data_IF_637336916103
#
_entry.id   IF_637336916103
#
_cell.length_a   1.000
_cell.length_b   1.000
_cell.length_c   1.000
_cell.angle_alpha   90.00
_cell.angle_beta   90.00
_cell.angle_gamma   90.00
#
_symmetry.space_group_name_H-M   'P 1'
#
loop_
_entity.id
_entity.type
_entity.pdbx_description
1 polymer ?
#
# COMPACT_ATOMS: atom_id res chain seq x y z
N UNK A 1 -20.75 -13.29 37.51
CA UNK A 1 -20.10 -12.38 36.65
C UNK A 1 -21.03 -11.31 36.47
N UNK A 2 -21.61 -9.58 36.68
CA UNK A 2 -22.25 -8.90 37.04
C UNK A 2 -23.03 -8.80 35.82
N UNK A 3 -24.01 -8.39 35.76
CA UNK A 3 -24.76 -7.54 34.06
C UNK A 3 -24.09 -6.66 33.26
N UNK A 4 -23.18 -5.95 34.12
CA UNK A 4 -22.16 -5.14 33.46
C UNK A 4 -20.94 -5.52 32.78
N UNK A 5 -20.79 -6.58 33.76
CA UNK A 5 -19.16 -7.42 32.99
C UNK A 5 -19.37 -8.61 32.03
N UNK A 6 -20.88 -8.63 32.03
CA UNK A 6 -21.53 -9.32 30.74
C UNK A 6 -21.66 -8.56 29.47
N UNK A 7 -22.41 -7.10 29.58
CA UNK A 7 -22.45 -6.30 28.70
C UNK A 7 -21.14 -5.65 28.05
N UNK A 8 -20.31 -5.59 29.13
CA UNK A 8 -18.98 -5.57 28.32
C UNK A 8 -18.35 -6.53 27.47
N UNK A 9 -18.09 -7.60 28.28
CA UNK A 9 -17.53 -8.71 27.14
C UNK A 9 -18.60 -8.71 26.21
N UNK A 10 -19.25 -8.91 25.89
CA UNK A 10 -20.44 -9.08 24.74
C UNK A 10 -20.52 -7.71 23.91
N UNK A 11 -20.48 -7.07 24.07
CA UNK A 11 -20.25 -5.87 23.51
C UNK A 11 -18.59 -6.12 22.58
N UNK A 12 -17.37 -6.16 23.72
CA UNK A 12 -16.59 -6.62 22.92
C UNK A 12 -16.51 -7.91 21.76
N UNK A 13 -17.22 -8.58 21.95
CA UNK A 13 -17.03 -9.93 21.12
C UNK A 13 -17.45 -9.45 19.81
N UNK A 14 -19.15 -8.31 20.08
CA UNK A 14 -19.62 -8.29 18.91
C UNK A 14 -18.50 -7.56 17.96
N UNK A 15 -17.81 -6.29 18.45
CA UNK A 15 -16.81 -5.32 18.27
C UNK A 15 -15.49 -6.63 17.31
N UNK A 16 -15.09 -7.14 18.01
CA UNK A 16 -13.97 -8.09 17.07
C UNK A 16 -14.28 -9.14 16.12
N UNK A 17 -15.78 -9.72 15.88
CA UNK A 17 -16.34 -10.13 15.24
C UNK A 17 -16.80 -9.13 14.30
N UNK A 18 -17.09 -8.03 14.45
CA UNK A 18 -17.20 -7.01 13.28
C UNK A 18 -16.27 -6.61 12.70
N UNK A 19 -15.18 -6.13 13.32
CA UNK A 19 -13.98 -5.94 12.79
C UNK A 19 -13.12 -6.89 11.90
N UNK A 20 -13.32 -8.29 12.49
CA UNK A 20 -13.01 -9.26 11.60
C UNK A 20 -13.74 -9.70 10.27
N UNK A 21 -14.70 -9.50 10.21
CA UNK A 21 -15.74 -9.72 8.88
C UNK A 21 -15.19 -8.43 8.27
N UNK A 22 -15.08 -7.05 9.16
CA UNK A 22 -14.40 -5.63 7.96
C UNK A 22 -13.27 -6.09 7.27
N UNK A 23 -12.58 -6.47 8.09
CA UNK A 23 -10.93 -7.13 7.55
C UNK A 23 -10.81 -8.12 6.34
N UNK A 24 -11.37 -9.18 6.89
CA UNK A 24 -11.47 -10.46 5.88
C UNK A 24 -12.79 -10.75 5.36
N UNK A 25 -13.73 -10.20 5.52
CA UNK A 25 -14.87 -10.00 4.55
C UNK A 25 -14.59 -10.18 2.81
N UNK A 26 -15.44 -10.56 1.94
CA UNK A 26 -15.43 -10.81 0.90
C UNK A 26 -15.05 -9.68 0.02
N UNK A 27 -14.18 -9.72 -0.55
CA UNK A 27 -13.40 -8.80 -1.56
C UNK A 27 -13.92 -8.68 -2.97
N UNK A 28 -14.42 -7.30 -3.28
CA UNK A 28 -15.29 -7.68 -4.73
C UNK A 28 -13.84 -7.62 -5.95
N UNK A 29 -13.78 -8.94 -5.97
CA UNK A 29 -13.02 -9.00 -7.72
C UNK A 29 -13.84 -7.96 -8.75
N UNK A 30 -12.52 -7.45 -9.27
CA UNK A 30 -13.02 -7.26 -10.68
C UNK A 30 -12.49 -7.92 -11.63
N UNK A 31 -13.08 -8.47 -12.52
CA UNK A 31 -13.15 -9.20 -14.06
C UNK A 31 -12.51 -8.43 -14.84
N UNK A 32 -11.01 -9.17 -15.79
CA UNK A 32 -10.70 -7.89 -16.45
C UNK A 32 -11.74 -7.66 -17.65
N UNK A 33 -11.86 -6.85 -18.37
CA UNK A 33 -12.54 -7.28 -19.49
C UNK A 33 -11.93 -7.42 -20.85
N UNK A 34 -12.51 -8.25 -21.77
CA UNK A 34 -11.94 -8.81 -22.42
C UNK A 34 -12.12 -8.10 -23.90
N UNK A 35 -11.23 -6.99 -24.21
CA UNK A 35 -10.74 -6.05 -25.20
C UNK A 35 -10.26 -7.18 -26.42
N UNK A 36 -11.04 -7.11 -27.69
CA UNK A 36 -10.20 -8.40 -28.91
C UNK A 36 -10.03 -9.99 -28.26
N UNK A 37 -8.75 -10.51 -28.27
CA UNK A 37 -8.13 -11.44 -28.03
C UNK A 37 -7.72 -11.20 -26.99
N UNK A 38 -7.40 -9.97 -25.65
CA UNK A 38 -6.63 -9.84 -24.69
C UNK A 38 -7.54 -9.32 -23.58
N UNK A 39 -7.41 -9.90 -22.38
CA UNK A 39 -8.11 -9.46 -21.33
C UNK A 39 -7.27 -8.46 -20.89
N UNK A 40 -7.87 -7.00 -20.45
CA UNK A 40 -7.27 -6.09 -20.15
C UNK A 40 -8.10 -5.40 -19.06
N UNK A 41 -6.93 -5.05 -17.90
CA UNK A 41 -7.72 -4.41 -16.68
C UNK A 41 -6.44 -3.23 -16.19
N UNK A 42 -7.22 -2.36 -15.85
CA UNK A 42 -6.15 -1.38 -14.85
C UNK A 42 -6.25 -1.51 -13.86
N UNK A 43 -5.01 -1.26 -13.23
CA UNK A 43 -4.83 -1.10 -11.70
C UNK A 43 -3.86 -0.07 -11.10
N UNK A 44 -4.88 0.95 -10.39
CA UNK A 44 -4.43 2.31 -9.45
C UNK A 44 -3.37 1.60 -8.67
N UNK A 45 -2.64 2.48 -8.96
CA UNK A 45 -1.41 2.60 -7.63
C UNK A 45 -1.27 3.76 -6.61
N UNK A 46 -1.68 3.38 -5.82
CA UNK A 46 -2.02 5.12 -4.73
C UNK A 46 -2.06 4.02 -3.46
N UNK A 47 -1.23 4.16 -2.35
CA UNK A 47 -1.12 3.57 -1.07
C UNK A 47 -1.71 2.08 -0.85
N UNK A 48 -1.43 1.77 -2.23
CA UNK A 48 -1.92 0.14 -2.53
C UNK A 48 -2.42 -0.10 -3.50
N UNK A 49 -2.83 -1.24 -4.40
CA UNK A 49 -3.06 -1.69 -5.44
C UNK A 49 -4.60 -1.60 -5.72
N UNK A 50 -5.45 -1.26 -6.38
CA UNK A 50 -7.05 -0.42 -6.55
C UNK A 50 -7.25 -1.40 -8.08
N UNK A 51 -8.16 -2.55 -8.34
CA UNK A 51 -8.17 -3.48 -7.49
C UNK A 51 -6.98 -4.20 -7.29
N UNK A 52 -6.97 -5.01 -5.91
CA UNK A 52 -6.32 -5.82 -5.19
C UNK A 52 -6.47 -6.96 -5.75
N UNK A 53 -8.00 -7.59 -6.61
CA UNK A 53 -8.07 -8.86 -6.75
C UNK A 53 -8.47 -8.78 -8.30
N UNK A 54 -7.70 -9.45 -8.57
CA UNK A 54 -7.87 -9.87 -10.20
C UNK A 54 -8.46 -10.79 -10.24
N UNK A 55 -9.14 -11.01 -11.48
CA UNK A 55 -9.80 -12.19 -11.81
C UNK A 55 -9.48 -12.38 -13.77
N UNK A 56 -9.13 -13.53 -13.86
CA UNK A 56 -8.39 -13.81 -15.38
C UNK A 56 -8.63 -15.14 -15.70
N UNK A 57 -8.45 -15.20 -17.00
CA UNK A 57 -9.10 -16.75 -17.74
C UNK A 57 -7.20 -17.19 -18.03
N UNK A 58 -7.50 -18.79 -17.76
CA UNK A 58 -6.24 -19.31 -18.15
C UNK A 58 -5.89 -19.14 -20.23
N UNK A 59 -4.54 -19.63 -20.21
CA UNK A 59 -4.24 -18.96 -21.66
C UNK A 59 -5.05 -18.09 -22.73
N UNK A 60 -5.71 -17.16 -22.03
CA UNK A 60 -5.52 -16.08 -22.64
C UNK A 60 -4.43 -14.44 -22.42
N UNK A 61 -3.93 -14.49 -23.53
CA UNK A 61 -3.03 -12.98 -23.03
C UNK A 61 -3.91 -11.80 -22.18
N UNK A 62 -3.19 -11.42 -21.25
CA UNK A 62 -3.10 -10.90 -20.33
C UNK A 62 -2.38 -9.44 -20.36
N UNK A 63 -2.92 -8.52 -20.40
CA UNK A 63 -2.60 -6.70 -20.20
C UNK A 63 -3.06 -6.34 -19.29
N UNK A 64 -1.93 -6.05 -18.01
CA UNK A 64 -2.77 -5.11 -16.80
C UNK A 64 -1.71 -3.41 -17.14
N UNK A 65 -2.67 -2.65 -17.01
CA UNK A 65 -2.12 -1.35 -17.03
C UNK A 65 -2.29 -0.91 -15.46
N UNK A 66 -1.08 -0.74 -14.75
CA UNK A 66 -0.69 -0.25 -13.99
C UNK A 66 -0.60 1.54 -13.95
N UNK A 67 -1.11 2.05 -13.22
CA UNK A 67 -1.66 3.64 -12.99
C UNK A 67 -0.96 4.39 -11.91
N UNK A 68 0.30 4.97 -11.67
CA UNK A 68 1.23 5.24 -10.62
C UNK A 68 0.63 6.12 -10.32
N UNK A 69 -0.47 6.68 -9.51
CA UNK A 69 -0.27 7.85 -8.57
C UNK A 69 0.24 8.52 -7.88
N UNK A 70 1.05 7.84 -7.46
CA UNK A 70 1.88 8.47 -6.53
C UNK A 70 3.88 8.58 -6.56
N UNK A 71 4.37 8.92 -5.66
CA UNK A 71 6.00 8.72 -6.33
C UNK A 71 7.09 8.15 -5.04
N UNK A 72 6.04 7.62 -4.44
CA UNK A 72 7.24 6.74 -3.19
C UNK A 72 7.48 5.66 -3.34
N UNK A 73 8.92 5.07 -2.86
CA UNK A 73 9.76 4.01 -3.82
C UNK A 73 9.10 3.04 -3.37
N UNK A 74 8.41 2.62 -2.71
CA UNK A 74 7.82 1.75 -1.79
C UNK A 74 7.02 1.11 -3.33
N UNK A 75 6.25 1.53 -4.03
CA UNK A 75 5.39 0.60 -5.32
C UNK A 75 6.33 1.26 -7.02
N UNK A 76 7.73 1.47 -6.47
CA UNK A 76 8.19 1.88 -7.73
C UNK A 76 8.67 0.64 -8.41
N UNK A 77 8.00 -0.58 -8.61
CA UNK A 77 8.42 -1.96 -8.82
C UNK A 77 6.92 -2.84 -8.65
N UNK A 78 6.60 -3.78 -9.24
CA UNK A 78 5.95 -4.73 -9.66
C UNK A 78 6.80 -5.96 -9.47
N UNK A 79 6.33 -6.88 -9.07
CA UNK A 79 6.75 -8.22 -8.93
C UNK A 79 5.55 -9.14 -9.14
N UNK A 80 5.34 -10.50 -9.78
CA UNK A 80 4.72 -11.32 -9.91
C UNK A 80 6.05 -13.22 -9.59
N UNK A 81 5.96 -13.08 -8.64
CA UNK A 81 6.85 -14.70 -8.12
C UNK A 81 6.59 -15.80 -9.20
N UNK A 82 5.56 -15.79 -8.95
CA UNK A 82 5.07 -17.09 -9.73
C UNK A 82 4.85 -17.43 -11.34
N UNK A 83 5.44 -15.80 -11.85
CA UNK A 83 5.47 -15.92 -13.25
C UNK A 83 7.15 -14.96 -13.65
N UNK A 84 7.84 -15.78 -12.82
CA UNK A 84 9.21 -14.89 -12.74
C UNK A 84 8.91 -13.37 -13.38
N UNK A 85 8.53 -12.30 -13.11
CA UNK A 85 7.90 -10.95 -14.01
C UNK A 85 8.36 -10.32 -12.76
N UNK A 86 8.85 -9.09 -13.05
CA UNK A 86 9.03 -7.67 -12.52
C UNK A 86 9.76 -6.72 -13.25
N UNK A 87 8.47 -5.64 -12.73
CA UNK A 87 8.35 -4.57 -13.87
C UNK A 87 8.96 -3.35 -12.84
N UNK A 88 9.09 -2.29 -13.58
CA UNK A 88 9.23 -0.69 -13.15
C UNK A 88 7.94 -0.58 -13.45
N UNK A 89 7.62 0.86 -12.21
CA UNK A 89 6.35 1.44 -12.50
C UNK A 89 6.56 3.32 -12.05
N UNK A 90 7.29 3.55 -12.95
CA UNK A 90 7.75 5.06 -12.97
C UNK A 90 6.74 5.37 -11.97
N UNK A 91 6.77 6.73 -11.33
CA UNK A 91 6.33 7.70 -10.65
C UNK A 91 5.29 8.62 -11.92
N UNK A 92 3.98 9.19 -11.21
CA UNK A 92 2.82 9.09 -12.07
C UNK A 92 2.58 9.02 -13.71
N UNK A 93 2.92 7.82 -14.25
CA UNK A 93 3.18 7.69 -15.04
C UNK A 93 2.11 5.89 -15.16
N UNK A 94 2.00 5.42 -16.30
CA UNK A 94 1.02 4.41 -16.63
C UNK A 94 2.35 3.21 -17.18
N UNK A 95 2.30 2.23 -16.66
CA UNK A 95 2.89 1.04 -17.02
C UNK A 95 2.18 -0.15 -17.62
N UNK A 96 2.29 -0.48 -18.62
CA UNK A 96 1.50 -2.04 -19.13
C UNK A 96 2.30 -3.15 -19.13
N UNK A 97 2.27 -4.11 -18.34
CA UNK A 97 2.66 -5.43 -17.99
C UNK A 97 1.41 -6.52 -19.20
N UNK A 98 2.15 -7.09 -20.12
CA UNK A 98 1.77 -8.07 -20.67
C UNK A 98 2.31 -9.61 -20.26
N UNK A 99 1.81 -10.96 -20.33
CA UNK A 99 1.99 -11.96 -19.79
C UNK A 99 0.82 -12.62 -20.56
N UNK A 100 0.93 -14.17 -20.58
CA UNK A 100 0.27 -15.43 -20.95
C UNK A 100 -0.02 -16.00 -19.28
N UNK A 101 -1.33 -16.02 -18.72
CA UNK A 101 -1.18 -17.45 -17.47
C UNK A 101 -1.31 -18.73 -17.88
N UNK A 102 -0.90 -19.00 -18.06
CA UNK A 102 -0.39 -20.80 -18.46
C UNK A 102 -1.08 -21.88 -17.21
N UNK A 103 -1.02 -21.47 -16.04
CA UNK A 103 -1.61 -21.91 -14.97
C UNK A 103 -2.33 -21.11 -14.26
N UNK A 104 -4.34 -22.27 -13.81
CA UNK A 104 -5.38 -21.80 -13.32
C UNK A 104 -4.88 -21.62 -11.55
N UNK A 105 -5.27 -20.67 -10.88
CA UNK A 105 -5.17 -20.73 -9.31
C UNK A 105 -5.25 -19.28 -8.94
N UNK A 106 -4.96 -19.08 -7.95
CA UNK A 106 -4.37 -17.71 -6.82
C UNK A 106 -2.62 -17.61 -7.05
N UNK A 107 -2.56 -16.40 -7.42
CA UNK A 107 -1.39 -16.37 -7.40
C UNK A 107 -1.04 -14.59 -7.08
N UNK A 108 -0.40 -14.43 -6.41
CA UNK A 108 0.05 -13.32 -5.32
C UNK A 108 1.11 -12.48 -6.32
N UNK A 109 0.85 -11.21 -6.30
CA UNK A 109 1.60 -9.74 -7.20
C UNK A 109 1.84 -9.00 -5.83
N UNK A 110 2.85 -8.47 -5.72
CA UNK A 110 3.46 -7.40 -4.77
C UNK A 110 4.22 -6.66 -5.41
N UNK A 111 4.50 -5.18 -4.63
CA UNK A 111 5.43 -4.03 -4.65
C UNK A 111 7.21 -4.96 -4.39
N UNK A 112 7.95 -4.40 -5.00
CA UNK A 112 9.53 -4.68 -4.85
C UNK A 112 9.91 -5.18 -3.57
N UNK A 113 9.83 -4.38 -2.68
CA UNK A 113 9.66 -4.53 -0.80
C UNK A 113 9.01 -5.48 -0.43
N UNK A 114 8.04 -6.35 -1.38
CA UNK A 114 6.95 -7.40 -0.89
C UNK A 114 6.35 -6.91 0.56
N UNK A 115 5.73 -5.00 0.34
CA UNK A 115 4.61 -4.56 1.10
C UNK A 115 3.63 -4.74 0.84
N UNK A 116 3.51 -4.58 -0.30
CA UNK A 116 1.90 -4.17 -1.16
C UNK A 116 1.53 -5.49 -1.97
N UNK A 117 0.43 -5.87 -1.77
CA UNK A 117 -0.37 -7.00 -2.09
C UNK A 117 -1.40 -6.56 -3.23
N UNK A 118 -1.42 -7.49 -4.21
CA UNK A 118 -2.62 -8.30 -4.59
C UNK A 118 -2.44 -9.80 -5.07
N UNK A 119 -3.40 -9.91 -5.64
CA UNK A 119 -4.03 -11.76 -5.83
C UNK A 119 -4.95 -11.37 -7.31
N UNK A 120 -4.03 -12.30 -8.09
CA UNK A 120 -4.70 -12.64 -9.18
C UNK A 120 -4.88 -14.23 -9.30
N UNK A 121 -6.06 -14.28 -9.37
CA UNK A 121 -7.30 -15.54 -9.85
C UNK A 121 -7.71 -15.57 -11.03
N UNK A 122 -6.57 -17.07 -11.60
CA UNK A 122 -6.64 -17.41 -12.84
C UNK A 122 -7.76 -17.98 -12.63
N UNK A 123 -8.91 -18.30 -13.27
CA UNK A 123 -10.13 -18.88 -13.41
C UNK A 123 -9.64 -20.31 -14.98
N UNK A 124 -9.80 -21.53 -14.63
CA UNK A 124 -9.88 -22.27 -15.58
C UNK A 124 -10.22 -22.07 -17.09
N UNK A 125 -9.66 -22.28 -18.01
CA UNK A 125 -10.06 -21.96 -19.33
C UNK A 125 -11.59 -22.65 -19.31
N UNK A 126 -12.37 -21.96 -20.12
CA UNK A 126 -13.56 -22.52 -20.44
C UNK A 126 -13.24 -23.28 -22.04
N UNK A 127 -13.95 -24.02 -22.58
CA UNK A 127 -13.88 -24.62 -23.62
C UNK A 127 -14.24 -23.34 -24.66
N UNK A 128 -14.78 -22.35 -24.27
CA UNK A 128 -14.57 -21.02 -25.26
C UNK A 128 -13.23 -20.49 -25.16
N UNK A 129 -12.55 -20.63 -24.42
CA UNK A 129 -11.39 -19.71 -24.10
C UNK A 129 -10.15 -20.41 -24.63
N UNK A 130 -10.06 -21.84 -24.32
CA UNK A 130 -9.49 -22.21 -25.54
C UNK A 130 -9.57 -22.04 -26.86
N UNK A 131 -10.78 -21.93 -27.61
CA UNK A 131 -10.77 -21.80 -28.87
C UNK A 131 -10.80 -20.55 -28.99
N UNK A 132 -10.53 -19.44 -28.15
CA UNK A 132 -9.83 -18.01 -28.32
C UNK A 132 -8.05 -18.13 -28.55
N UNK A 133 -7.68 -18.63 -27.35
CA UNK A 133 -6.22 -19.17 -27.28
C UNK A 133 -5.65 -19.87 -28.86
N UNK A 134 -6.43 -20.30 -29.39
CA UNK A 134 -5.93 -21.17 -30.06
C UNK A 134 -5.98 -20.62 -31.86
N UNK A 135 -7.00 -19.41 -31.70
CA UNK A 135 -7.14 -18.75 -32.89
C UNK A 135 -5.48 -18.34 -33.09
N UNK A 136 -4.66 -18.16 -34.52
CA UNK A 136 -3.98 -17.73 -34.88
C UNK A 136 -3.67 -15.88 -34.24
N UNK A 137 -2.04 -15.61 -33.22
CA UNK A 137 -2.47 -14.21 -32.96
C UNK A 137 -2.09 -13.34 -34.44
N UNK A 138 -2.87 -12.71 -34.79
CA UNK A 138 -2.63 -11.73 -35.68
C UNK A 138 -1.98 -10.69 -34.86
N UNK A 139 -0.64 -10.11 -36.00
CA UNK A 139 0.66 -9.59 -35.30
C UNK A 139 -0.01 -8.04 -34.83
N UNK A 140 -0.14 -8.04 -33.90
CA UNK A 140 -0.97 -6.39 -33.11
C UNK A 140 0.54 -5.94 -33.62
N UNK A 141 0.15 -4.83 -35.10
CA UNK A 141 1.53 -4.24 -35.32
C UNK A 141 1.86 -3.45 -34.14
N UNK A 142 2.84 -3.47 -33.48
CA UNK A 142 3.11 -2.24 -32.72
C UNK A 142 3.18 -1.10 -33.40
N UNK A 143 1.77 -0.24 -33.08
CA UNK A 143 1.57 1.16 -33.22
C UNK A 143 1.08 1.99 -32.19
N UNK A 144 1.62 2.40 -31.38
CA UNK A 144 1.72 3.29 -30.76
C UNK A 144 2.68 3.23 -29.44
N UNK A 145 4.04 3.67 -30.33
CA UNK A 145 4.91 3.82 -29.51
C UNK A 145 4.73 5.46 -29.50
N UNK A 146 4.77 6.45 -28.77
CA UNK A 146 5.17 8.23 -27.97
C UNK A 146 3.74 8.42 -27.47
N UNK A 147 4.26 8.14 -26.05
CA UNK A 147 3.49 8.72 -25.26
C UNK A 147 4.24 9.21 -23.85
N UNK A 148 5.63 8.65 -23.75
CA UNK A 148 6.67 9.27 -22.63
C UNK A 148 7.76 9.37 -23.03
N UNK A 149 7.85 10.44 -22.69
CA UNK A 149 9.16 11.29 -22.90
C UNK A 149 10.53 9.74 -22.51
N UNK A 150 11.38 9.74 -23.52
CA UNK A 150 11.96 9.37 -23.78
C UNK A 150 13.62 9.91 -23.45
N UNK A 151 13.44 9.99 -22.16
CA UNK A 151 14.98 11.06 -21.48
C UNK A 151 15.70 9.72 -22.08
N UNK A 152 16.81 9.87 -22.34
CA UNK A 152 18.55 8.95 -22.97
C UNK A 152 18.74 8.13 -21.97
N UNK A 153 18.94 7.03 -21.49
CA UNK A 153 19.20 6.39 -20.60
C UNK A 153 20.01 7.15 -19.38
N UNK A 154 21.03 7.83 -20.04
CA UNK A 154 21.71 8.34 -18.84
C UNK A 154 20.94 9.79 -18.05
N UNK A 155 20.19 10.18 -18.67
CA UNK A 155 19.42 11.30 -18.09
C UNK A 155 18.32 10.92 -17.41
N UNK A 156 17.24 9.96 -17.30
CA UNK A 156 17.04 9.04 -16.86
C UNK A 156 17.14 8.59 -15.23
N UNK A 157 18.47 7.86 -15.67
CA UNK A 157 19.40 7.44 -14.19
C UNK A 157 19.50 8.20 -13.71
N UNK A 158 19.66 9.42 -13.85
CA UNK A 158 20.66 10.78 -12.93
C UNK A 158 18.98 11.31 -12.36
N UNK A 159 17.82 11.71 -13.25
CA UNK A 159 16.65 12.11 -12.10
C UNK A 159 15.89 10.76 -11.91
N UNK A 160 15.86 10.06 -12.06
CA UNK A 160 15.89 8.97 -10.79
C UNK A 160 16.66 9.18 -9.47
N UNK A 161 18.04 8.57 -9.38
CA UNK A 161 18.87 9.54 -8.16
C UNK A 161 18.73 10.67 -7.44
N UNK A 162 18.38 11.72 -8.03
CA UNK A 162 18.11 13.03 -7.37
C UNK A 162 16.68 12.95 -7.02
N UNK A 163 15.50 12.35 -7.44
CA UNK A 163 14.38 12.13 -7.42
C UNK A 163 14.24 11.07 -5.59
N UNK A 164 15.79 10.40 -5.67
CA UNK A 164 15.66 9.06 -4.97
C UNK A 164 16.22 10.04 -3.34
N UNK A 165 17.23 11.05 -3.77
CA UNK A 165 18.11 11.67 -2.61
C UNK A 165 17.03 12.87 -1.90
N UNK A 166 16.17 13.42 -2.73
CA UNK A 166 15.31 14.18 -2.64
C UNK A 166 13.90 13.52 -1.27
N UNK A 167 13.49 12.52 -1.74
CA UNK A 167 12.63 12.10 -1.05
C UNK A 167 13.50 11.05 0.42
N UNK A 168 14.81 10.90 0.37
CA UNK A 168 15.99 10.61 1.53
C UNK A 168 15.77 12.38 2.46
N UNK A 169 15.76 12.82 2.00
CA UNK A 169 16.17 14.57 2.61
C UNK A 169 15.08 14.62 2.98
N UNK A 170 13.70 14.48 2.93
CA UNK A 170 12.60 14.76 3.13
C UNK A 170 12.40 14.03 4.49
N UNK A 171 12.37 12.61 4.33
CA UNK A 171 12.60 11.34 5.23
C UNK A 171 13.17 11.74 6.26
N UNK A 172 14.24 12.07 6.37
CA UNK A 172 15.10 12.20 7.20
C UNK A 172 15.22 13.30 8.12
N UNK A 173 14.40 14.41 7.45
CA UNK A 173 14.55 15.88 8.43
C UNK A 173 12.67 15.31 8.86
N UNK A 174 11.76 15.09 8.51
CA UNK A 174 10.96 14.47 9.18
C UNK A 174 11.54 13.78 10.61
N UNK A 175 11.86 12.69 10.45
CA UNK A 175 12.46 12.19 11.54
C UNK A 175 13.10 12.35 12.27
N UNK A 176 14.20 13.64 12.25
CA UNK A 176 15.12 13.83 13.10
C UNK A 176 14.00 15.34 13.57
N UNK A 177 13.28 15.66 12.86
CA UNK A 177 11.77 16.99 13.23
C UNK A 177 11.33 16.27 14.61
N UNK A 178 10.96 14.59 13.95
CA UNK A 178 10.07 13.78 15.27
C UNK A 178 10.98 13.69 16.44
N UNK A 179 11.80 13.30 16.21
CA UNK A 179 13.10 12.62 17.21
C UNK A 179 13.51 13.95 18.28
N UNK A 180 13.72 14.69 17.41
CA UNK A 180 13.59 16.50 18.64
C UNK A 180 12.94 16.65 19.42
N UNK A 181 11.60 16.59 18.89
CA UNK A 181 9.69 17.18 19.47
C UNK A 181 9.94 16.25 20.45
N UNK A 182 9.69 14.63 20.48
CA UNK A 182 9.42 13.52 21.47
C UNK A 182 10.55 13.52 22.19
N UNK A 183 12.00 13.82 22.20
CA UNK A 183 12.87 13.45 23.12
C UNK A 183 12.26 14.09 24.31
N UNK A 184 11.88 15.46 24.60
CA UNK A 184 11.70 15.56 25.99
C UNK A 184 10.32 15.17 26.72
N UNK A 185 9.67 14.85 25.71
CA UNK A 185 8.23 14.29 26.32
C UNK A 185 8.71 12.86 26.56
N UNK A 186 9.78 11.92 26.01
CA UNK A 186 10.13 10.51 26.16
C UNK A 186 10.48 10.80 28.00
N UNK A 187 11.89 11.40 28.05
CA UNK A 187 12.20 11.80 29.08
C UNK A 187 11.50 12.24 30.26
N UNK A 188 10.32 13.17 30.00
CA UNK A 188 9.67 13.69 31.12
C UNK A 188 8.63 12.25 31.61
N UNK A 189 8.37 11.48 30.79
CA UNK A 189 7.32 10.71 31.31
C UNK A 189 8.42 9.20 31.87
N UNK A 190 9.89 8.87 31.22
CA UNK A 190 10.40 7.86 31.86
C UNK A 190 10.81 8.06 33.38
N UNK A 191 11.33 9.69 33.29
CA UNK A 191 11.81 10.02 34.64
C UNK A 191 10.70 10.30 36.19
N UNK A 192 9.76 10.69 35.71
CA UNK A 192 7.93 10.69 36.64
C UNK A 192 8.30 9.08 37.17
N UNK A 193 7.80 8.42 36.50
CA UNK A 193 7.87 6.99 37.02
C UNK A 193 8.28 5.54 36.93
N UNK A 194 10.08 6.32 36.51
CA UNK A 194 10.85 4.79 36.41
C UNK A 194 12.13 5.46 37.49
N UNK A 195 12.24 7.16 37.72
CA UNK A 195 13.72 7.45 38.47
C UNK A 195 13.25 8.86 39.31
N UNK A 196 12.01 8.65 39.85
CA UNK A 196 11.71 9.61 40.99
C UNK A 196 12.49 10.84 40.88
N UNK A 197 12.89 11.13 39.65
CA UNK A 197 13.76 12.72 40.31
C UNK A 197 12.63 13.80 40.44
N UNK A 198 13.43 14.41 41.27
CA UNK A 198 12.38 15.38 41.94
C UNK A 198 12.70 16.92 41.78
N UNK A 199 13.66 16.66 40.31
CA UNK A 199 14.42 17.70 40.18
C UNK A 199 13.92 18.68 38.95
N UNK A 200 12.87 17.46 38.52
CA UNK A 200 11.86 18.18 37.19
C UNK A 200 11.67 19.20 37.06
N UNK A 201 11.53 20.18 35.72
CA UNK A 201 10.73 21.30 35.53
C UNK A 201 9.61 20.61 35.80
N UNK A 202 8.35 21.84 36.32
CA UNK A 202 7.13 21.85 36.43
C UNK A 202 6.50 21.83 34.76
N UNK A 203 6.96 22.62 34.08
CA UNK A 203 6.64 22.69 32.47
C UNK A 203 6.77 21.23 32.05
N UNK A 204 8.04 20.78 32.21
CA UNK A 204 8.19 19.40 30.91
C UNK A 204 6.67 18.16 31.11
N UNK A 205 6.23 18.60 33.00
CA UNK A 205 4.98 17.62 33.20
C UNK A 205 3.82 18.56 32.74
N UNK A 206 3.79 19.35 32.12
CA UNK A 206 2.80 19.78 31.88
C UNK A 206 2.26 18.96 30.65
N UNK A 207 0.66 19.04 30.61
CA UNK A 207 0.02 17.85 29.43
C UNK A 207 -0.50 18.51 28.25
N UNK A 208 -0.71 20.30 28.74
CA UNK A 208 -0.31 21.04 27.40
C UNK A 208 0.42 20.92 26.64
N UNK A 209 2.05 21.42 27.71
CA UNK A 209 2.87 21.21 26.33
C UNK A 209 3.31 19.84 25.85
N UNK A 210 2.93 18.89 26.60
CA UNK A 210 3.33 17.55 26.04
C UNK A 210 2.54 17.44 24.16
N UNK A 211 1.29 17.97 24.53
CA UNK A 211 0.00 18.14 23.27
C UNK A 211 0.87 18.53 22.80
N UNK A 212 1.32 19.72 22.92
CA UNK A 212 1.72 20.89 22.16
C UNK A 212 3.07 20.71 21.12
N UNK A 213 3.75 19.59 21.77
CA UNK A 213 5.28 18.90 21.35
C UNK A 213 4.79 17.58 20.78
N UNK A 214 3.98 17.41 20.94
CA UNK A 214 3.68 15.93 20.09
C UNK A 214 2.19 15.88 18.90
N UNK A 215 1.89 17.29 19.23
CA UNK A 215 0.81 17.70 17.83
C UNK A 215 1.75 17.81 16.54
N UNK A 216 3.10 18.59 16.78
CA UNK A 216 3.64 18.45 15.16
C UNK A 216 4.02 17.47 14.42
N UNK A 217 4.53 16.37 15.64
CA UNK A 217 5.01 14.81 15.67
C UNK A 217 4.08 14.21 14.72
N UNK A 218 2.90 14.21 15.62
CA UNK A 218 1.72 13.23 15.20
C UNK A 218 1.24 13.68 13.17
N UNK A 219 1.31 14.98 13.20
CA UNK A 219 1.03 15.99 11.97
C UNK A 219 1.59 16.25 11.04
N UNK A 220 2.58 16.11 10.97
CA UNK A 220 3.82 16.68 10.18
C UNK A 220 4.45 15.21 9.91
N UNK A 221 5.77 14.62 11.33
CA UNK A 221 5.98 13.74 10.95
C UNK A 221 5.61 12.01 10.40
N UNK A 222 4.52 12.49 11.21
CA UNK A 222 3.41 10.93 10.78
C UNK A 222 2.73 10.74 9.80
N UNK A 223 2.30 12.32 9.35
CA UNK A 223 1.69 12.39 7.79
C UNK A 223 1.32 11.39 6.92
N UNK A 224 2.23 10.78 6.54
CA UNK A 224 2.64 10.28 5.09
C UNK A 224 1.90 8.82 5.58
N UNK A 225 2.62 7.98 6.92
CA UNK A 225 2.20 6.76 7.55
C UNK A 225 0.65 7.16 7.54
N UNK A 226 -0.05 8.15 8.03
CA UNK A 226 -1.41 7.70 8.42
C UNK A 226 -2.24 8.33 6.84
N UNK A 227 -1.61 9.32 6.24
CA UNK A 227 -2.52 8.89 4.37
C UNK A 227 -2.25 7.32 3.85
N UNK A 228 -1.59 6.90 3.87
CA UNK A 228 -1.47 5.65 3.80
C UNK A 228 -2.17 4.73 4.58
N UNK A 229 -2.07 4.75 5.71
CA UNK A 229 -2.71 3.72 6.72
C UNK A 229 -4.05 3.85 6.62
N UNK A 230 -4.76 5.17 6.68
CA UNK A 230 -6.43 5.52 5.78
C UNK A 230 -6.90 5.08 4.39
N UNK A 231 -5.87 4.90 3.79
CA UNK A 231 -6.17 4.44 2.36
C UNK A 231 -6.35 3.08 2.32
N UNK A 232 -5.50 2.07 3.49
CA UNK A 232 -5.18 0.50 3.61
C UNK A 232 -6.45 0.26 4.58
N UNK A 233 -6.92 1.14 5.24
CA UNK A 233 -8.56 0.85 5.86
C UNK A 233 -9.68 0.60 5.10
N UNK A 234 -9.19 2.05 4.47
CA UNK A 234 -10.37 1.78 3.09
C UNK A 234 -10.66 0.82 2.55
N UNK A 235 -9.57 0.15 1.99
CA UNK A 235 -9.51 -0.77 0.91
C UNK A 235 -9.52 -2.07 1.59
N UNK A 236 -9.99 -1.89 3.35
CA UNK A 236 -10.09 -3.31 3.69
C UNK A 236 -8.78 -4.05 3.62
N UNK A 237 -7.58 -3.49 3.97
CA UNK A 237 -6.08 -4.12 4.13
C UNK A 237 -5.54 -4.48 5.39
N UNK A 238 -5.15 -5.09 6.07
CA UNK A 238 -4.20 -5.28 7.01
C UNK A 238 -2.67 -5.07 6.66
N UNK A 239 -2.81 -3.91 7.58
CA UNK A 239 -1.47 -3.55 6.89
C UNK A 239 -0.67 -2.83 7.88
N UNK A 240 0.78 -3.03 7.94
CA UNK A 240 1.55 -2.53 9.50
C UNK A 240 1.01 -0.89 9.33
N UNK A 241 0.74 -0.07 8.08
CA UNK A 241 0.68 1.34 8.08
C UNK A 241 -0.58 1.38 8.89
N UNK A 242 -1.50 0.76 8.82
CA UNK A 242 -2.98 0.70 8.94
C UNK A 242 -3.05 0.50 10.85
N UNK A 243 -2.17 -0.31 11.11
CA UNK A 243 -1.67 -0.44 12.60
C UNK A 243 -1.41 0.75 13.56
N UNK A 244 -0.41 0.92 12.50
CA UNK A 244 0.21 2.15 13.58
C UNK A 244 -0.64 3.44 13.35
N UNK A 245 -1.99 3.77 12.18
CA UNK A 245 -2.15 4.86 12.00
C UNK A 245 -3.56 5.06 13.20
N UNK A 246 -4.13 3.53 13.10
CA UNK A 246 -5.24 3.06 13.95
C UNK A 246 -4.36 3.49 16.02
N UNK A 247 -3.61 2.97 15.81
CA UNK A 247 -2.82 2.57 17.31
C UNK A 247 -2.41 4.29 17.97
N UNK A 248 -1.94 5.08 16.81
CA UNK A 248 -1.55 6.80 17.53
C UNK A 248 -2.51 7.21 17.61
N UNK A 249 -3.53 7.41 16.52
CA UNK A 249 -5.06 8.06 16.79
C UNK A 249 -5.39 7.90 17.95
N UNK A 250 -5.47 6.25 18.19
CA UNK A 250 -5.98 6.07 19.29
C UNK A 250 -5.32 6.59 20.38
N UNK A 251 -4.21 6.49 21.02
CA UNK A 251 -3.51 7.23 21.75
C UNK A 251 -3.23 8.31 21.65
N UNK A 252 -3.39 9.77 20.89
CA UNK A 252 -3.66 10.50 20.85
C UNK A 252 -4.91 11.22 21.07
N UNK A 253 -5.86 10.60 20.87
CA UNK A 253 -7.52 11.70 21.27
C UNK A 253 -8.02 10.95 22.55
#
# INVERSE_FOLDING_TARGET
>A
MNFPDIAVIASGIVLIGFLAWFFFGPKKARQAELVGQVQQVQVLVKGGYAPNLIRVRESVPLRIVFDRQEGGECTSRVVFPDFALSRSLPAMAKTTVEFTPDKSGRFGFACGMNMVHGTLVVEPASASDKAIAALPARPVTAASSNGGHTARPADAAKSEEAERNAEIADLTRRVIVGAVLTAPVLFAAMSDGFLHLSWLPSLLLNHWLQLALITPVMFYSGWPIHRTGWLSIAHRSAEMNALITVGTTAAYG
#
